data_IF_064154653358
#
_entry.id   IF_064154653358
#
_cell.length_a   1.000
_cell.length_b   1.000
_cell.length_c   1.000
_cell.angle_alpha   90.00
_cell.angle_beta   90.00
_cell.angle_gamma   90.00
#
_symmetry.space_group_name_H-M   'P 1'
#
loop_
_entity.id
_entity.type
_entity.pdbx_description
1 polymer ?
#
# COMPACT_ATOMS: atom_id res chain seq x y z
N UNK A 1 -6.51 0.09 -12.98
CA UNK A 1 -6.34 -0.27 -11.96
C UNK A 1 -8.20 -1.38 -11.42
N UNK A 2 -9.04 -0.27 -11.55
CA UNK A 2 -10.24 -1.11 -11.02
C UNK A 2 -10.65 -2.90 -11.47
N UNK A 3 -9.83 -3.11 -13.03
CA UNK A 3 -10.32 -4.72 -13.12
C UNK A 3 -8.93 -5.10 -12.90
N UNK A 4 -8.13 -4.82 -11.89
CA UNK A 4 -7.39 -5.80 -11.01
C UNK A 4 -7.59 -6.21 -9.72
N UNK A 5 -8.95 -5.68 -9.49
CA UNK A 5 -9.60 -6.25 -8.19
C UNK A 5 -9.55 -7.81 -8.31
N UNK A 6 -9.01 -8.20 -7.13
CA UNK A 6 -9.29 -9.89 -6.58
C UNK A 6 -7.76 -9.96 -7.09
N UNK A 7 -6.86 -9.67 -8.18
CA UNK A 7 -5.70 -9.99 -8.38
C UNK A 7 -4.59 -9.78 -7.65
N UNK A 8 -3.58 -10.72 -7.38
CA UNK A 8 -2.49 -10.57 -6.57
C UNK A 8 -1.46 -9.89 -7.43
N UNK A 9 -0.08 -9.14 -6.69
CA UNK A 9 0.45 -8.56 -7.60
C UNK A 9 1.46 -9.13 -8.52
N UNK A 10 1.46 -10.91 -8.06
CA UNK A 10 2.29 -11.14 -8.91
C UNK A 10 1.38 -12.62 -9.91
N UNK A 11 -0.16 -12.27 -10.00
CA UNK A 11 -0.68 -12.42 -11.03
C UNK A 11 -0.76 -12.17 -12.80
N UNK A 12 0.45 -11.99 -12.78
CA UNK A 12 0.58 -11.43 -14.42
C UNK A 12 1.48 -10.68 -14.19
N UNK A 13 1.19 -8.98 -14.43
CA UNK A 13 1.79 -7.92 -14.50
C UNK A 13 2.22 -7.28 -12.86
N UNK A 14 3.29 -7.34 -12.90
CA UNK A 14 3.61 -7.20 -10.85
C UNK A 14 3.37 -5.68 -10.92
N UNK A 15 1.73 -5.05 -10.70
CA UNK A 15 1.93 -3.37 -10.36
C UNK A 15 2.29 -2.88 -9.09
N UNK A 16 2.93 -3.39 -8.28
CA UNK A 16 4.15 -2.54 -7.48
C UNK A 16 5.08 -2.39 -8.23
N UNK A 17 5.57 -3.03 -9.16
CA UNK A 17 6.96 -2.92 -9.60
C UNK A 17 6.53 -2.58 -10.71
N UNK A 18 5.75 -2.36 -11.49
CA UNK A 18 5.99 -2.00 -13.62
C UNK A 18 4.50 -1.47 -13.37
N UNK A 19 4.34 -0.57 -14.48
CA UNK A 19 3.22 0.25 -14.78
C UNK A 19 2.81 1.53 -14.05
N UNK A 20 1.84 2.26 -14.42
CA UNK A 20 1.39 3.76 -13.72
C UNK A 20 1.67 3.82 -12.38
N UNK A 21 0.83 2.33 -11.22
CA UNK A 21 0.64 2.05 -10.17
C UNK A 21 2.65 2.52 -9.59
N UNK A 22 3.32 1.64 -10.26
CA UNK A 22 4.36 1.74 -9.60
C UNK A 22 5.80 2.65 -9.89
N UNK A 23 5.19 3.54 -10.99
CA UNK A 23 6.09 5.10 -11.17
C UNK A 23 5.69 5.97 -10.50
N UNK A 24 4.09 5.82 -9.88
CA UNK A 24 3.34 6.66 -8.79
C UNK A 24 4.29 6.01 -7.75
N UNK A 25 4.29 5.16 -6.98
CA UNK A 25 4.73 4.70 -5.94
C UNK A 25 6.19 5.42 -5.94
N UNK A 26 7.54 5.03 -6.85
CA UNK A 26 8.51 5.81 -7.40
C UNK A 26 8.77 6.73 -6.54
N UNK A 27 7.92 7.69 -7.31
CA UNK A 27 7.59 9.13 -7.51
C UNK A 27 7.67 9.41 -5.60
N UNK A 28 6.58 8.91 -5.05
CA UNK A 28 6.21 9.43 -3.53
C UNK A 28 6.72 8.86 -2.68
N UNK A 29 7.50 7.54 -3.16
CA UNK A 29 8.34 7.37 -1.40
C UNK A 29 9.71 7.52 -2.29
N UNK A 30 10.13 7.84 -3.37
CA UNK A 30 11.36 8.10 -3.44
C UNK A 30 12.23 6.82 -3.58
N UNK A 31 14.05 6.87 -3.64
CA UNK A 31 15.03 5.65 -3.91
C UNK A 31 14.81 4.77 -2.42
N UNK A 32 14.68 5.54 -1.38
CA UNK A 32 15.37 5.02 0.23
C UNK A 32 13.69 4.24 0.25
N UNK A 33 12.42 4.78 0.45
CA UNK A 33 11.22 3.88 0.68
C UNK A 33 10.35 2.99 -0.53
N UNK A 34 10.69 3.36 -1.41
CA UNK A 34 10.11 2.43 -2.44
C UNK A 34 10.80 0.64 -2.54
N UNK A 35 12.11 0.39 -2.13
CA UNK A 35 12.82 -0.76 -1.75
C UNK A 35 11.48 -1.14 -0.48
N UNK A 36 11.44 -0.33 0.64
CA UNK A 36 10.96 -0.62 1.83
C UNK A 36 9.68 -1.35 1.74
N UNK A 37 8.92 -0.61 0.86
CA UNK A 37 7.76 -1.18 0.27
C UNK A 37 7.41 -2.53 -0.35
N UNK A 38 8.56 -2.55 -1.36
CA UNK A 38 8.60 -3.70 -2.14
C UNK A 38 8.91 -5.06 -0.96
N UNK A 39 9.51 -4.89 -0.22
CA UNK A 39 9.94 -5.58 0.88
C UNK A 39 8.74 -6.01 2.07
N UNK A 40 8.51 -5.07 2.30
CA UNK A 40 6.98 -5.16 3.59
C UNK A 40 5.76 -5.35 2.47
N UNK A 41 5.44 -5.50 1.40
CA UNK A 41 4.89 -6.64 0.32
C UNK A 41 5.02 -7.91 -0.27
N UNK A 42 6.14 -8.54 0.57
CA UNK A 42 6.72 -9.64 -0.12
C UNK A 42 5.67 -10.62 0.12
N UNK A 43 4.76 -10.56 1.26
CA UNK A 43 3.45 -11.36 1.78
C UNK A 43 2.41 -10.57 1.36
N UNK A 44 1.43 -10.34 0.35
CA UNK A 44 0.78 -9.45 -0.14
C UNK A 44 -0.77 -9.69 -0.09
N UNK A 45 -2.00 -9.39 0.23
CA UNK A 45 -2.69 -9.97 -0.54
C UNK A 45 -3.40 -9.32 -1.60
N UNK A 46 -4.58 -9.98 -2.49
CA UNK A 46 -4.93 -9.51 -3.37
C UNK A 46 -5.16 -7.90 -3.14
N UNK A 47 -5.00 -7.60 -4.68
CA UNK A 47 -6.21 -5.68 -4.51
C UNK A 47 -7.22 -5.98 -4.49
N UNK A 48 -7.78 -4.97 -3.15
CA UNK A 48 -9.29 -5.04 -2.47
C UNK A 48 -9.86 -3.99 -2.83
N UNK A 49 -10.92 -3.67 -2.65
CA UNK A 49 -11.65 -2.48 -2.89
C UNK A 49 -13.15 -2.69 -1.57
N UNK A 50 -12.62 -1.18 -1.01
CA UNK A 50 -13.62 -0.87 -0.05
C UNK A 50 -13.99 0.42 -0.19
N UNK A 51 -15.63 0.80 -0.82
CA UNK A 51 -16.52 1.62 -1.43
C UNK A 51 -15.60 2.21 -3.16
N UNK A 52 -15.10 3.26 -2.96
CA UNK A 52 -14.44 3.99 -4.07
C UNK A 52 -13.12 3.55 -3.50
N UNK A 53 -12.66 3.35 -2.41
CA UNK A 53 -11.02 3.32 -2.29
C UNK A 53 -10.55 1.73 -3.06
N UNK A 54 -9.06 1.97 -3.62
CA UNK A 54 -8.73 0.48 -4.06
C UNK A 54 -7.89 0.11 -2.97
N UNK A 55 -7.17 -0.75 -2.52
CA UNK A 55 -5.95 -0.89 -1.55
C UNK A 55 -5.59 -2.35 -1.57
N UNK A 56 -3.94 -2.27 -1.26
CA UNK A 56 -3.41 -3.35 -1.02
C UNK A 56 -3.29 -3.12 0.32
N UNK A 57 -2.29 -4.76 1.03
CA UNK A 57 -1.98 -4.65 2.26
C UNK A 57 -0.47 -5.68 2.37
N UNK A 58 -0.01 -5.70 3.08
CA UNK A 58 1.20 -6.63 2.70
C UNK A 58 2.47 -6.82 4.13
N UNK A 59 2.94 -7.63 4.25
CA UNK A 59 4.07 -7.53 5.61
C UNK A 59 5.28 -8.41 4.93
N UNK A 60 6.18 -7.66 5.38
CA UNK A 60 7.05 -9.07 4.93
C UNK A 60 7.24 -10.28 5.45
N UNK A 61 7.50 -11.65 4.75
CA UNK A 61 7.86 -12.48 5.20
C UNK A 61 8.30 -12.95 6.31
N UNK A 62 7.64 -13.82 7.29
CA UNK A 62 7.85 -14.45 8.84
C UNK A 62 8.15 -12.65 9.63
N UNK A 63 7.71 -11.86 9.30
CA UNK A 63 8.10 -10.45 9.91
C UNK A 63 6.53 -9.72 10.03
N UNK A 64 4.96 -10.43 10.62
CA UNK A 64 4.77 -10.10 10.46
C UNK A 64 3.91 -9.03 11.84
N UNK A 65 3.54 -7.79 11.57
CA UNK A 65 3.45 -6.53 12.83
C UNK A 65 4.57 -5.99 13.13
N UNK A 66 5.92 -6.39 12.40
CA UNK A 66 6.92 -5.14 12.66
C UNK A 66 7.39 -4.50 11.32
N UNK A 67 6.87 -5.46 10.34
CA UNK A 67 7.73 -5.01 8.87
C UNK A 67 6.24 -4.81 7.98
N UNK A 68 5.82 -3.84 8.05
CA UNK A 68 3.98 -4.23 7.06
C UNK A 68 3.68 -2.46 6.24
N UNK A 69 3.43 -3.02 5.43
CA UNK A 69 2.47 -1.47 4.72
C UNK A 69 1.30 -2.13 3.47
N UNK A 70 0.70 -0.52 3.73
CA UNK A 70 -0.41 -0.46 3.11
C UNK A 70 -0.65 1.03 2.07
N UNK A 71 -1.05 0.50 0.75
CA UNK A 71 -1.47 0.98 -0.08
C UNK A 71 -2.67 1.56 -0.32
N UNK A 72 -3.02 2.84 -0.73
CA UNK A 72 -4.20 3.00 -0.90
C UNK A 72 -4.58 3.96 -2.11
N UNK A 73 -5.26 3.97 -2.92
CA UNK A 73 -5.87 4.75 -4.34
C UNK A 73 -6.99 5.09 -4.18
N UNK A 74 -7.47 6.33 -4.48
CA UNK A 74 -8.78 6.82 -4.77
C UNK A 74 -8.70 7.45 -5.55
N UNK A 75 -9.56 6.47 -6.97
CA UNK A 75 -9.52 6.43 -8.57
C UNK A 75 -10.43 7.86 -8.52
N UNK A 76 -11.32 8.75 -8.19
CA UNK A 76 -12.39 9.24 -8.08
C UNK A 76 -11.55 10.87 -7.73
N UNK A 77 -10.13 10.68 -6.88
CA UNK A 77 -9.73 12.26 -6.73
C UNK A 77 -8.25 12.08 -7.24
N UNK A 78 -7.82 11.14 -7.59
CA UNK A 78 -6.61 10.67 -8.09
C UNK A 78 -5.64 11.05 -7.24
N UNK A 79 -5.87 10.37 -5.97
CA UNK A 79 -4.93 10.35 -4.61
C UNK A 79 -4.61 9.11 -4.61
N UNK A 80 -3.49 9.03 -3.81
CA UNK A 80 -2.63 7.95 -3.36
C UNK A 80 -1.96 8.47 -1.69
N UNK A 81 -2.35 7.24 -0.97
CA UNK A 81 -1.90 7.15 0.91
C UNK A 81 -1.08 5.97 0.73
N UNK A 82 0.15 5.89 0.92
CA UNK A 82 1.02 4.86 1.44
C UNK A 82 1.43 5.21 2.71
N UNK A 83 1.55 3.75 3.40
CA UNK A 83 1.74 3.89 4.72
C UNK A 83 2.54 2.72 5.38
N UNK A 84 4.06 2.72 5.78
CA UNK A 84 5.14 1.95 6.00
C UNK A 84 5.43 1.89 7.43
N UNK A 85 5.42 0.34 7.85
CA UNK A 85 6.16 0.55 9.06
C UNK A 85 7.27 -0.40 9.12
N UNK A 86 8.37 0.07 9.88
CA UNK A 86 9.78 -1.22 9.71
C UNK A 86 9.87 -0.61 11.55
N UNK A 87 10.07 -1.82 12.23
CA UNK A 87 10.47 -1.39 13.43
C UNK A 87 8.92 -0.53 13.97
N UNK A 88 9.20 0.09 15.11
CA UNK A 88 8.57 1.05 15.55
C UNK A 88 8.44 2.03 14.89
N UNK A 89 9.11 2.40 13.78
CA UNK A 89 9.08 3.31 12.86
C UNK A 89 7.85 3.17 11.86
N UNK A 90 6.82 4.23 11.40
CA UNK A 90 6.03 4.67 10.61
C UNK A 90 6.17 5.55 9.74
N UNK A 91 5.79 5.70 8.10
CA UNK A 91 5.97 6.32 7.09
C UNK A 91 4.72 6.30 6.69
N UNK A 92 4.17 7.82 6.90
CA UNK A 92 2.53 7.74 6.18
C UNK A 92 2.75 8.53 5.49
N UNK A 93 2.34 8.88 3.84
CA UNK A 93 2.52 9.79 2.91
C UNK A 93 1.43 9.57 2.09
N UNK A 94 1.06 11.12 1.81
CA UNK A 94 -0.44 10.88 0.81
C UNK A 94 0.19 12.38 -0.05
N UNK A 95 0.07 11.58 -1.55
CA UNK A 95 0.31 13.22 -2.71
C UNK A 95 -0.84 13.93 -2.70
N UNK A 96 -2.19 13.93 -3.42
CA UNK A 96 -3.21 14.69 -3.36
C UNK A 96 -4.15 14.12 -2.79
N UNK A 97 -5.22 15.24 -2.64
CA UNK A 97 -6.38 14.79 -1.53
C UNK A 97 -6.48 14.50 -0.35
N UNK A 98 -6.25 15.36 0.19
CA UNK A 98 -5.86 15.53 2.01
C UNK A 98 -7.13 15.00 2.76
N UNK A 99 -7.00 14.21 3.73
CA UNK A 99 -8.46 13.66 4.23
C UNK A 99 -9.00 12.44 3.72
N UNK A 100 -8.20 11.49 2.75
CA UNK A 100 -8.69 10.62 2.10
C UNK A 100 -9.13 9.36 3.03
N UNK A 101 -10.05 8.59 3.76
CA UNK A 101 -10.86 8.06 4.64
C UNK A 101 -9.89 6.72 4.32
N UNK A 102 -9.73 5.79 5.57
CA UNK A 102 -8.88 4.82 5.15
C UNK A 102 -9.31 3.63 4.93
N UNK A 103 -9.51 2.73 4.61
CA UNK A 103 -9.92 0.74 4.49
C UNK A 103 -9.89 0.63 6.33
N UNK A 104 -11.09 -0.06 6.36
CA UNK A 104 -10.76 -0.83 7.55
C UNK A 104 -10.21 -1.50 8.14
N UNK A 105 -9.43 -2.49 7.25
CA UNK A 105 -8.59 -3.34 7.41
C UNK A 105 -7.28 -2.52 7.27
N UNK A 106 -6.70 -1.41 6.60
CA UNK A 106 -5.54 -0.24 6.68
C UNK A 106 -5.53 0.38 8.00
N UNK A 107 -6.95 0.81 8.30
CA UNK A 107 -6.73 1.53 9.95
C UNK A 107 -6.62 0.78 10.97
N UNK A 108 -7.26 -0.67 10.82
CA UNK A 108 -6.78 -2.17 11.27
C UNK A 108 -5.83 -1.97 12.03
N UNK A 109 -4.98 -2.39 10.77
CA UNK A 109 -3.16 -2.84 10.10
C UNK A 109 -2.65 -1.58 11.17
N UNK A 110 -2.68 -0.18 10.44
CA UNK A 110 -2.25 1.07 11.01
C UNK A 110 -2.34 0.73 13.15
N UNK A 111 -3.75 0.67 13.27
CA UNK A 111 -3.60 0.78 15.10
C UNK A 111 -3.17 -0.49 15.38
N UNK A 112 -2.93 -1.53 15.32
CA UNK A 112 -1.88 -2.72 15.60
C UNK A 112 -0.86 -2.14 15.57
N UNK A 113 0.15 -1.71 14.74
CA UNK A 113 1.47 -1.44 14.85
C UNK A 113 1.77 -0.31 16.15
N UNK A 114 0.86 0.37 16.33
CA UNK A 114 1.15 1.75 17.15
C UNK A 114 0.81 1.40 19.03
N UNK A 115 0.80 -0.52 18.97
CA UNK A 115 0.15 -1.14 20.28
C UNK A 115 1.61 -1.45 20.79
#
# INVERSE_FOLDING_TARGET
MQALVGRYPTDGVDFLRTGPMAERLKGLLGPVNYPILLQNMGTSGPLRKEGNLLYITGNRPHQGGSESAAVVLDPTRDAMHVWLQTGDEEWDVQDYGRGMGLPAEVRTMMENARR
#
